data_IF_639597134820
#
_entry.id   IF_639597134820
#
_cell.length_a   1.000
_cell.length_b   1.000
_cell.length_c   1.000
_cell.angle_alpha   90.00
_cell.angle_beta   90.00
_cell.angle_gamma   90.00
#
_symmetry.space_group_name_H-M   'P 1'
#
loop_
_entity.id
_entity.type
_entity.pdbx_description
1 polymer ?
#
# COMPACT_ATOMS: atom_id res chain seq x y z
N UNK A 1 14.20 -27.20 -19.61
CA UNK A 1 13.59 -26.48 -20.58
C UNK A 1 12.85 -25.17 -19.36
N UNK A 2 13.43 -24.65 -18.92
CA UNK A 2 12.96 -23.82 -18.22
C UNK A 2 12.33 -22.71 -19.39
N UNK A 3 11.08 -22.94 -19.42
CA UNK A 3 10.31 -21.89 -19.89
C UNK A 3 10.12 -20.31 -19.18
N UNK A 4 10.88 -19.29 -19.60
CA UNK A 4 11.00 -18.27 -19.05
C UNK A 4 9.39 -17.88 -19.74
N UNK A 5 8.29 -17.66 -19.11
CA UNK A 5 7.01 -17.31 -19.31
C UNK A 5 7.07 -16.00 -19.01
N UNK A 6 7.42 -15.13 -20.26
CA UNK A 6 7.84 -13.61 -20.31
C UNK A 6 6.14 -12.86 -20.38
N UNK A 7 5.38 -13.22 -19.31
CA UNK A 7 4.51 -12.63 -18.56
C UNK A 7 4.82 -10.72 -18.75
N UNK A 8 3.90 -10.44 -19.97
CA UNK A 8 3.48 -8.85 -19.33
C UNK A 8 2.69 -8.29 -18.47
N UNK A 9 3.03 -8.27 -17.67
CA UNK A 9 2.08 -8.21 -16.52
C UNK A 9 2.64 -6.92 -16.01
N UNK A 10 2.11 -5.40 -16.01
CA UNK A 10 2.61 -4.28 -15.43
C UNK A 10 2.39 -4.74 -14.03
N UNK A 11 1.63 -5.45 -13.49
CA UNK A 11 1.76 -5.97 -12.25
C UNK A 11 2.56 -6.91 -11.55
N UNK A 12 2.94 -7.47 -12.07
CA UNK A 12 3.89 -8.50 -11.71
C UNK A 12 5.16 -8.33 -10.96
N UNK A 13 5.64 -6.95 -10.81
CA UNK A 13 7.12 -6.39 -10.36
C UNK A 13 7.35 -5.78 -8.66
N UNK A 14 5.60 -5.68 -8.50
CA UNK A 14 6.22 -4.79 -7.12
C UNK A 14 4.20 -5.14 -6.16
N UNK A 15 3.30 -5.77 -6.72
CA UNK A 15 2.18 -5.05 -6.03
C UNK A 15 1.56 -5.01 -7.45
N UNK A 16 0.48 -4.11 -7.07
CA UNK A 16 -0.82 -3.88 -7.95
C UNK A 16 -1.96 -4.92 -8.34
N UNK A 17 -3.07 -4.45 -9.45
CA UNK A 17 -3.78 -5.30 -9.28
C UNK A 17 -3.57 -6.62 -9.38
N UNK A 18 -3.27 -6.90 -10.90
CA UNK A 18 -2.26 -8.37 -10.59
C UNK A 18 -1.68 -9.40 -9.65
N UNK A 19 -0.79 -8.42 -8.91
CA UNK A 19 -0.29 -9.56 -8.16
C UNK A 19 -1.10 -9.82 -6.77
N UNK A 20 -2.14 -9.06 -6.91
CA UNK A 20 -2.85 -8.59 -5.65
C UNK A 20 -3.91 -9.66 -5.76
N UNK A 21 -4.59 -10.37 -7.18
CA UNK A 21 -5.43 -11.23 -7.74
C UNK A 21 -5.12 -12.80 -7.62
N UNK A 22 -3.57 -12.86 -8.33
CA UNK A 22 -2.98 -14.01 -7.60
C UNK A 22 -2.35 -14.13 -6.36
N UNK A 23 -2.29 -13.60 -5.86
CA UNK A 23 -1.86 -13.60 -4.39
C UNK A 23 -3.28 -14.32 -3.61
N UNK A 24 -4.42 -13.45 -4.04
CA UNK A 24 -5.36 -14.16 -3.19
C UNK A 24 -6.48 -15.43 -3.92
N UNK A 25 -5.81 -15.64 -5.27
CA UNK A 25 -6.15 -16.50 -5.62
C UNK A 25 -5.29 -17.80 -5.01
N UNK A 26 -4.21 -17.66 -4.79
CA UNK A 26 -3.23 -18.70 -4.15
C UNK A 26 -3.25 -18.58 -2.86
N UNK A 27 -3.99 -17.95 -2.35
CA UNK A 27 -4.71 -18.27 -0.90
C UNK A 27 -6.26 -19.13 -0.82
N UNK A 28 -6.57 -18.87 -1.71
CA UNK A 28 -8.11 -19.42 -1.69
C UNK A 28 -9.20 -18.52 -1.54
N UNK A 29 -8.92 -17.31 -1.59
CA UNK A 29 -9.87 -16.20 -1.85
C UNK A 29 -10.22 -15.86 -3.17
N UNK A 30 -11.13 -15.17 -3.69
CA UNK A 30 -11.68 -14.35 -4.95
C UNK A 30 -11.86 -12.96 -4.94
N UNK A 31 -10.74 -12.33 -5.55
CA UNK A 31 -10.78 -11.10 -5.82
C UNK A 31 -11.62 -10.27 -7.02
N UNK A 32 -12.01 -9.03 -6.50
CA UNK A 32 -13.40 -8.67 -6.89
C UNK A 32 -12.61 -7.26 -7.48
N UNK A 33 -11.90 -7.44 -8.16
CA UNK A 33 -10.26 -6.27 -8.93
C UNK A 33 -11.45 -4.65 -9.86
N UNK A 34 -10.74 -3.57 -8.88
CA UNK A 34 -11.41 -2.09 -9.23
C UNK A 34 -10.42 -2.03 -10.03
N UNK A 35 -10.16 -1.36 -11.50
CA UNK A 35 -9.38 -0.61 -11.72
C UNK A 35 -9.48 0.80 -11.66
N UNK A 36 -8.40 1.42 -10.84
CA UNK A 36 -8.16 3.07 -10.30
C UNK A 36 -7.25 3.88 -11.37
N UNK A 37 -6.09 2.80 -11.89
CA UNK A 37 -5.09 4.17 -12.97
C UNK A 37 -4.56 2.88 -13.77
N UNK A 38 -4.25 3.29 -14.72
CA UNK A 38 -3.19 2.45 -15.66
C UNK A 38 -1.86 3.11 -15.46
N UNK A 39 -0.68 1.76 -15.24
CA UNK A 39 0.63 2.90 -15.09
C UNK A 39 1.34 2.31 -16.19
N UNK A 40 2.84 3.22 -16.83
CA UNK A 40 3.02 3.12 -17.73
C UNK A 40 4.54 2.77 -16.93
N UNK A 41 5.21 1.58 -16.61
CA UNK A 41 6.53 1.09 -15.63
C UNK A 41 6.98 0.19 -16.73
N UNK A 42 8.17 0.15 -15.54
CA UNK A 42 9.16 -1.09 -16.00
C UNK A 42 9.48 -1.90 -14.98
N UNK A 43 10.43 -2.88 -14.79
CA UNK A 43 10.93 -3.71 -13.28
C UNK A 43 11.27 -2.07 -12.26
N UNK A 44 11.70 -1.15 -12.64
CA UNK A 44 12.70 0.10 -12.20
C UNK A 44 11.99 1.22 -11.50
N UNK A 45 11.63 1.78 -13.04
CA UNK A 45 10.28 2.92 -12.58
C UNK A 45 9.45 2.87 -12.83
N UNK A 46 8.70 3.39 -12.05
CA UNK A 46 7.02 4.32 -13.28
C UNK A 46 7.18 5.82 -14.28
N UNK A 47 6.99 5.32 -15.40
CA UNK A 47 7.22 6.50 -16.28
C UNK A 47 6.08 7.61 -16.12
N UNK A 48 5.39 7.00 -15.97
CA UNK A 48 3.61 7.73 -16.33
C UNK A 48 2.49 6.96 -15.58
N UNK A 49 1.30 7.70 -15.21
CA UNK A 49 0.64 7.06 -15.04
C UNK A 49 -0.95 7.94 -15.86
N UNK A 50 -1.87 7.06 -16.30
CA UNK A 50 -3.07 7.07 -16.04
C UNK A 50 -4.28 7.21 -14.81
N UNK A 51 -5.06 8.17 -14.49
CA UNK A 51 -6.07 7.85 -13.51
C UNK A 51 -7.12 7.75 -14.59
N UNK A 52 -7.85 6.56 -13.88
CA UNK A 52 -9.31 6.20 -14.17
C UNK A 52 -10.30 7.35 -13.66
N UNK A 53 -11.23 7.75 -14.50
CA UNK A 53 -12.34 8.66 -14.06
C UNK A 53 -13.09 8.40 -12.53
N UNK A 54 -12.89 9.09 -11.45
CA UNK A 54 -13.31 8.86 -10.30
C UNK A 54 -15.05 8.02 -10.21
N UNK A 55 -15.72 9.00 -11.00
CA UNK A 55 -17.05 7.99 -10.83
C UNK A 55 -17.15 6.70 -11.75
N UNK A 56 -16.12 6.23 -12.50
CA UNK A 56 -16.41 5.39 -13.30
C UNK A 56 -15.38 4.52 -12.58
N UNK A 57 -14.67 4.62 -11.45
CA UNK A 57 -13.84 4.00 -10.28
C UNK A 57 -15.16 3.27 -9.23
N UNK A 58 -16.03 4.62 -9.14
CA UNK A 58 -17.28 4.12 -8.07
C UNK A 58 -18.53 3.52 -8.86
N UNK A 59 -18.63 3.40 -9.99
CA UNK A 59 -19.58 2.33 -11.05
C UNK A 59 -19.07 1.21 -10.71
N UNK A 60 -17.78 0.96 -11.15
CA UNK A 60 -17.16 -0.66 -10.99
C UNK A 60 -17.54 -1.13 -10.39
N UNK A 61 -17.23 0.07 -8.55
CA UNK A 61 -17.22 -1.01 -7.53
C UNK A 61 -18.64 -1.00 -7.07
N UNK A 62 -19.82 -0.46 -7.29
CA UNK A 62 -20.97 -0.39 -7.07
C UNK A 62 -21.30 -1.82 -7.38
N UNK A 63 -21.30 -1.47 -9.07
CA UNK A 63 -21.74 -2.77 -10.04
C UNK A 63 -21.54 -4.36 -9.21
N UNK A 64 -20.24 -3.87 -8.54
CA UNK A 64 -19.80 -6.03 -8.15
C UNK A 64 -20.36 -5.82 -6.84
N UNK A 65 -20.37 -4.66 -6.11
CA UNK A 65 -21.62 -4.70 -4.89
C UNK A 65 -23.28 -5.13 -4.44
N UNK A 66 -23.15 -4.70 -5.97
CA UNK A 66 -24.98 -4.92 -6.27
C UNK A 66 -24.95 -6.85 -6.26
N UNK A 67 -23.97 -7.16 -6.60
CA UNK A 67 -24.40 -8.60 -6.71
C UNK A 67 -23.60 -9.93 -5.46
N UNK A 68 -22.34 -9.03 -4.74
CA UNK A 68 -21.65 -9.95 -4.23
C UNK A 68 -21.10 -9.15 -2.73
N UNK A 69 -21.77 -9.75 -1.83
CA UNK A 69 -20.91 -9.32 -0.59
C UNK A 69 -19.59 -9.49 -0.48
N UNK A 70 -18.85 -8.49 0.13
CA UNK A 70 -17.29 -8.21 0.23
C UNK A 70 -16.90 -9.02 1.72
N UNK A 71 -15.76 -9.56 2.02
CA UNK A 71 -15.28 -10.17 3.71
C UNK A 71 -14.28 -9.35 3.83
N UNK A 72 -13.44 -7.99 2.67
CA UNK A 72 -12.30 -7.05 3.33
C UNK A 72 -12.38 -6.71 2.28
N UNK A 73 -11.92 -5.24 2.39
CA UNK A 73 -10.98 -4.04 1.07
C UNK A 73 -9.50 -4.29 1.58
N UNK A 74 -9.35 -3.78 -0.08
CA UNK A 74 -7.58 -3.86 -0.13
C UNK A 74 -7.68 -2.88 -1.26
N UNK A 75 -6.92 -1.54 -0.17
CA UNK A 75 -6.43 -0.29 -1.38
C UNK A 75 -5.08 -0.72 -1.56
N UNK A 76 -5.01 0.33 -2.66
CA UNK A 76 -4.04 0.33 -3.10
C UNK A 76 -3.44 2.06 -3.85
N UNK A 77 -3.11 1.96 -4.71
CA UNK A 77 -3.02 3.12 -5.06
C UNK A 77 -4.24 3.85 -6.27
N UNK A 78 -4.42 4.52 -5.83
CA UNK A 78 -5.91 4.82 -6.48
C UNK A 78 -6.43 6.07 -7.55
N UNK A 79 -4.83 6.28 -7.92
CA UNK A 79 -4.49 7.06 -9.53
C UNK A 79 -4.77 8.59 -8.91
N UNK A 80 -5.74 9.25 -8.35
CA UNK A 80 -5.98 10.53 -7.76
C UNK A 80 -6.32 10.73 -6.56
N UNK A 81 -6.76 12.27 -6.28
CA UNK A 81 -7.40 12.68 -5.00
C UNK A 81 -9.02 12.14 -5.06
N UNK A 82 -9.40 12.69 -6.21
CA UNK A 82 -11.20 12.68 -6.43
C UNK A 82 -11.54 10.74 -6.22
N UNK A 83 -10.46 10.20 -7.04
CA UNK A 83 -10.72 8.49 -7.13
C UNK A 83 -10.05 7.84 -5.13
N UNK A 84 -9.57 8.87 -4.37
CA UNK A 84 -9.52 8.75 -3.27
C UNK A 84 -10.92 8.75 -2.37
N UNK A 85 -11.32 10.15 -2.78
CA UNK A 85 -12.87 10.35 -2.42
C UNK A 85 -13.97 9.43 -2.14
N UNK A 86 -14.34 9.27 -3.69
CA UNK A 86 -15.17 8.57 -4.17
C UNK A 86 -14.77 6.52 -3.67
N UNK A 87 -13.98 6.66 -3.56
CA UNK A 87 -13.68 5.24 -2.89
C UNK A 87 -14.01 5.54 -0.95
N UNK A 88 -13.81 6.42 -0.63
CA UNK A 88 -13.77 6.24 0.48
C UNK A 88 -14.98 6.66 0.96
N UNK A 89 -15.96 7.22 0.13
CA UNK A 89 -17.44 7.09 0.12
C UNK A 89 -18.17 5.87 0.18
N UNK A 90 -17.91 5.25 -0.61
CA UNK A 90 -18.10 3.73 -0.98
C UNK A 90 -17.61 3.08 0.88
N UNK A 91 -16.57 3.15 0.82
CA UNK A 91 -15.74 2.46 2.27
C UNK A 91 -16.77 3.27 3.34
N UNK A 92 -17.45 4.02 3.09
CA UNK A 92 -18.28 4.06 4.69
C UNK A 92 -19.28 3.98 4.55
N UNK A 93 -20.09 3.21 3.53
CA UNK A 93 -21.45 2.24 3.49
C UNK A 93 -20.79 0.75 3.81
N UNK A 94 -19.69 0.43 4.26
CA UNK A 94 -19.41 -0.89 4.74
C UNK A 94 -18.36 -0.63 6.28
N UNK A 95 -18.94 -0.22 6.71
CA UNK A 95 -17.94 0.41 8.14
C UNK A 95 -17.55 -0.82 8.85
N UNK A 96 -18.13 -2.33 8.59
CA UNK A 96 -17.87 -3.46 9.27
C UNK A 96 -16.91 -4.22 8.77
N UNK A 97 -17.02 -4.26 7.20
CA UNK A 97 -15.60 -4.56 6.54
C UNK A 97 -14.19 -4.32 6.95
N UNK A 98 -13.34 -5.08 7.03
CA UNK A 98 -12.19 -4.32 7.33
C UNK A 98 -11.37 -4.10 6.37
N UNK A 99 -10.39 -3.09 6.57
CA UNK A 99 -9.67 -2.55 5.11
C UNK A 99 -7.89 -2.46 5.12
N UNK A 100 -7.69 -3.33 4.42
CA UNK A 100 -6.24 -3.25 4.12
C UNK A 100 -5.84 -1.68 3.52
N UNK A 101 -5.08 -1.05 3.80
CA UNK A 101 -4.15 0.44 2.90
C UNK A 101 -3.04 -0.13 2.61
N UNK A 102 -2.82 0.12 1.29
CA UNK A 102 -1.14 0.14 1.22
C UNK A 102 -0.50 1.81 0.70
N UNK A 103 0.06 2.13 1.48
CA UNK A 103 0.46 3.52 1.18
C UNK A 103 1.47 3.20 0.37
N UNK A 104 1.82 3.46 -1.26
CA UNK A 104 2.99 3.38 -2.02
C UNK A 104 3.63 4.63 -2.12
N UNK A 105 4.96 4.78 -2.49
CA UNK A 105 6.07 5.52 -2.71
C UNK A 105 5.72 6.25 -3.42
N UNK A 106 5.32 7.59 -3.26
CA UNK A 106 4.73 8.30 -4.25
C UNK A 106 5.75 9.78 -5.13
N UNK A 107 7.05 9.74 -4.58
CA UNK A 107 8.14 10.03 -5.19
C UNK A 107 8.46 10.35 -6.98
N UNK A 108 7.71 9.37 -7.77
CA UNK A 108 7.43 9.71 -8.92
C UNK A 108 6.14 10.32 -9.32
N UNK A 109 5.75 10.97 -8.89
CA UNK A 109 4.47 11.67 -9.12
C UNK A 109 5.01 13.42 -8.85
N UNK A 110 4.42 14.41 -9.42
CA UNK A 110 4.75 15.49 -9.14
C UNK A 110 3.89 16.15 -8.13
N UNK A 111 4.57 17.08 -6.90
CA UNK A 111 4.09 17.78 -5.91
C UNK A 111 2.76 18.10 -5.99
N UNK A 112 2.36 18.81 -7.14
CA UNK A 112 1.11 19.24 -7.29
C UNK A 112 -0.14 17.88 -7.46
N UNK A 113 0.35 16.80 -7.68
CA UNK A 113 -0.22 15.67 -7.72
C UNK A 113 -0.40 14.58 -6.55
N UNK A 114 1.09 14.97 -5.78
CA UNK A 114 1.19 13.82 -5.14
C UNK A 114 0.39 14.74 -3.50
N UNK A 115 0.69 15.95 -3.00
CA UNK A 115 0.36 16.69 -2.15
C UNK A 115 -0.90 16.10 -1.64
N UNK A 116 -2.01 16.57 -2.70
CA UNK A 116 -3.88 16.79 -2.45
C UNK A 116 -3.90 15.12 -2.74
N UNK A 117 -3.48 13.92 -2.71
CA UNK A 117 -3.47 12.67 -2.76
C UNK A 117 -3.19 11.92 -1.99
N UNK A 118 -2.15 12.53 -0.75
CA UNK A 118 -1.33 12.35 0.49
C UNK A 118 -2.31 12.57 1.90
N UNK A 119 -2.89 13.73 1.24
CA UNK A 119 -3.67 14.72 2.20
C UNK A 119 -5.44 13.75 2.12
N UNK A 120 -6.08 13.66 1.10
CA UNK A 120 -7.16 13.03 1.01
C UNK A 120 -7.26 11.43 1.38
N UNK A 121 -6.00 10.81 1.02
CA UNK A 121 -5.61 9.69 1.74
C UNK A 121 -5.44 8.89 3.23
N UNK A 122 -4.90 10.92 4.34
CA UNK A 122 -4.71 10.47 5.49
C UNK A 122 -5.86 11.13 6.38
N UNK A 123 -7.02 11.60 5.38
CA UNK A 123 -8.07 12.27 6.08
C UNK A 123 -9.38 11.13 6.04
N UNK A 124 -9.46 10.46 4.55
CA UNK A 124 -10.71 10.09 4.67
C UNK A 124 -10.79 7.83 4.56
N UNK A 125 -8.96 7.80 4.08
CA UNK A 125 -8.75 6.28 4.02
C UNK A 125 -8.62 5.42 5.50
N UNK A 126 -7.35 6.69 5.76
CA UNK A 126 -6.79 6.21 7.03
C UNK A 126 -7.45 5.82 8.24
N UNK A 127 -8.25 6.54 8.53
CA UNK A 127 -9.54 6.91 9.77
C UNK A 127 -10.09 5.34 9.51
N UNK A 128 -10.30 4.97 8.41
CA UNK A 128 -11.39 3.38 8.01
C UNK A 128 -10.33 2.58 7.88
N UNK A 129 -8.81 2.57 8.31
CA UNK A 129 -7.87 1.12 7.69
C UNK A 129 -7.54 1.25 8.53
N UNK A 130 -7.84 -0.67 9.21
CA UNK A 130 -7.47 -1.29 10.00
C UNK A 130 -5.98 -1.80 10.19
N UNK A 131 -5.08 -2.57 8.94
CA UNK A 131 -4.14 -2.39 8.79
C UNK A 131 -4.06 -1.22 7.31
N UNK A 132 -2.57 -0.82 7.75
CA UNK A 132 -1.95 0.07 6.97
C UNK A 132 -0.50 -0.32 6.88
N UNK A 133 -0.27 -0.52 5.59
CA UNK A 133 0.92 -0.77 4.55
C UNK A 133 1.63 -0.16 3.78
N UNK A 134 3.05 -0.22 3.87
CA UNK A 134 4.03 0.56 3.43
C UNK A 134 5.08 0.35 3.87
N UNK A 135 6.77 1.05 2.79
CA UNK A 135 7.66 1.00 3.43
C UNK A 135 7.76 2.01 4.12
N UNK A 136 9.13 1.07 5.42
CA UNK A 136 9.41 2.55 6.51
C UNK A 136 9.50 3.60 6.33
N UNK A 137 10.65 4.26 5.16
CA UNK A 137 10.36 5.69 4.61
C UNK A 137 9.55 6.07 4.58
N UNK A 138 8.37 5.96 3.43
CA UNK A 138 7.35 6.29 3.32
C UNK A 138 6.24 6.10 4.38
N UNK A 139 6.60 5.28 5.10
CA UNK A 139 5.19 5.82 6.56
C UNK A 139 5.96 6.61 7.94
N UNK A 140 7.22 6.91 7.74
CA UNK A 140 7.89 7.67 8.41
C UNK A 140 7.36 9.01 7.63
N UNK A 141 7.65 9.19 6.68
CA UNK A 141 7.22 10.62 6.00
C UNK A 141 5.91 11.17 5.91
N UNK A 142 5.11 10.00 5.79
CA UNK A 142 3.66 9.85 5.62
C UNK A 142 3.08 10.30 7.10
N UNK A 143 3.50 9.87 8.61
CA UNK A 143 3.13 9.49 9.76
C UNK A 143 3.29 10.40 10.47
N UNK A 144 4.64 11.23 10.51
CA UNK A 144 6.01 11.45 11.36
C UNK A 144 6.72 12.58 10.13
N UNK A 145 6.40 13.38 9.51
CA UNK A 145 6.62 14.52 8.90
C UNK A 145 7.82 15.05 9.44
N UNK A 146 7.67 15.74 10.44
CA UNK A 146 8.15 16.45 11.59
C UNK A 146 9.48 15.34 12.20
N UNK A 147 9.81 13.68 11.88
CA UNK A 147 10.85 13.13 12.78
C UNK A 147 12.39 13.76 12.24
N UNK A 148 12.65 14.28 13.44
CA UNK A 148 14.40 15.10 13.47
C UNK A 148 15.11 14.29 13.91
N UNK A 149 14.54 12.76 14.36
CA UNK A 149 15.71 12.33 15.19
C UNK A 149 16.55 12.06 14.44
N UNK A 150 17.86 11.61 14.72
CA UNK A 150 19.24 10.65 13.68
C UNK A 150 18.91 9.04 13.78
N UNK A 151 18.09 9.13 14.37
CA UNK A 151 17.53 7.36 14.29
C UNK A 151 15.94 7.67 13.59
N UNK A 152 16.02 5.92 13.12
CA UNK A 152 15.19 5.67 12.06
C UNK A 152 14.07 5.57 13.29
N UNK A 153 12.64 5.88 12.85
CA UNK A 153 11.58 5.35 13.65
C UNK A 153 11.62 4.19 13.71
N UNK A 154 10.95 4.16 14.97
CA UNK A 154 10.40 2.30 15.28
C UNK A 154 8.72 2.18 14.64
N UNK A 155 9.01 0.86 14.24
CA UNK A 155 7.71 0.31 13.62
C UNK A 155 6.75 0.41 14.93
N UNK A 156 6.56 0.40 15.97
CA UNK A 156 5.89 0.83 17.26
C UNK A 156 5.61 2.10 17.12
N UNK A 157 6.13 3.26 16.84
CA UNK A 157 6.57 4.80 16.75
C UNK A 157 5.01 5.06 15.38
N UNK A 158 5.69 4.70 14.53
CA UNK A 158 4.77 4.70 13.34
C UNK A 158 3.45 3.68 13.45
N UNK A 159 2.93 3.33 14.47
CA UNK A 159 2.03 2.99 14.58
C UNK A 159 1.49 3.52 15.60
N UNK A 160 1.74 3.99 16.72
CA UNK A 160 0.93 5.19 17.41
C UNK A 160 0.66 6.21 16.60
N UNK A 161 1.16 7.23 15.79
CA UNK A 161 0.93 7.80 15.12
C UNK A 161 0.38 7.56 14.15
N UNK A 162 0.17 6.48 13.60
CA UNK A 162 -1.28 5.68 12.71
C UNK A 162 -2.80 5.68 13.61
N UNK A 163 -2.16 5.10 15.01
CA UNK A 163 -3.50 4.95 16.14
C UNK A 163 -4.27 6.17 16.27
N UNK A 164 -3.21 7.28 16.37
CA UNK A 164 -3.65 8.48 16.47
C UNK A 164 -5.10 8.99 15.67
N UNK A 165 -4.89 8.17 14.44
CA UNK A 165 -6.05 8.61 13.10
C UNK A 165 -6.96 7.15 13.05
N UNK A 166 -7.08 6.31 14.18
CA UNK A 166 -8.15 5.38 14.05
C UNK A 166 -7.32 4.34 13.07
N UNK A 167 -5.76 4.03 12.73
CA UNK A 167 -5.79 2.81 12.20
C UNK A 167 -5.24 1.93 13.29
N UNK A 168 -5.49 0.26 13.22
CA UNK A 168 -5.01 0.01 14.21
C UNK A 168 -3.79 -1.12 14.16
N UNK A 169 -3.54 -1.16 13.20
CA UNK A 169 -2.09 -1.93 13.22
C UNK A 169 -1.55 -1.50 11.50
N UNK A 170 0.16 -1.34 12.23
CA UNK A 170 0.86 -1.50 10.45
C UNK A 170 1.89 -1.82 10.73
N UNK A 171 1.69 -2.61 8.90
CA UNK A 171 3.19 -3.19 8.86
C UNK A 171 4.02 -2.61 7.61
N UNK A 172 5.00 -2.38 8.50
CA UNK A 172 6.34 -1.98 8.06
C UNK A 172 7.14 -3.06 7.38
N UNK A 173 7.10 -2.31 5.90
CA UNK A 173 8.13 -3.48 4.74
C UNK A 173 9.35 -2.76 4.78
N UNK A 174 10.18 -3.67 4.35
CA UNK A 174 11.36 -3.05 3.91
C UNK A 174 12.75 -2.82 4.77
N UNK A 175 12.31 -3.61 6.20
CA UNK A 175 13.46 -2.44 7.39
C UNK A 175 14.92 -3.35 7.77
N UNK A 176 15.86 -2.77 6.88
CA UNK A 176 17.20 -3.09 6.90
C UNK A 176 17.89 -3.10 8.24
N UNK A 177 17.83 -4.58 8.15
CA UNK A 177 18.64 -5.35 9.53
C UNK A 177 20.08 -4.80 8.96
N UNK A 178 21.08 -4.27 10.34
CA UNK A 178 22.27 -3.96 10.55
C UNK A 178 22.81 -5.88 10.35
N UNK A 179 23.99 -5.65 9.19
CA UNK A 179 24.29 -6.94 9.01
C UNK A 179 25.65 -7.69 10.71
N UNK A 180 25.13 -7.96 11.55
CA UNK A 180 25.95 -8.84 12.66
C UNK A 180 27.24 -9.05 11.75
N UNK A 181 28.53 -8.30 11.70
CA UNK A 181 29.78 -8.32 10.92
C UNK A 181 30.47 -9.42 11.61
N UNK A 182 30.42 -10.69 11.08
CA UNK A 182 31.06 -11.63 11.68
C UNK A 182 31.89 -11.75 10.91
N UNK A 183 33.60 -11.41 11.35
CA UNK A 183 34.77 -11.71 10.97
C UNK A 183 35.19 -13.22 10.75
N UNK A 184 34.90 -13.17 9.18
CA UNK A 184 35.54 -14.13 8.14
C UNK A 184 34.72 -14.92 7.71
N UNK A 185 33.80 -14.53 6.14
CA UNK A 185 33.95 -15.11 5.52
C UNK A 185 34.03 -14.17 3.93
N UNK A 186 34.38 -14.94 2.82
CA UNK A 186 34.83 -14.00 1.82
C UNK A 186 33.32 -14.48 0.97
N UNK A 187 32.34 -13.65 1.54
CA UNK A 187 30.81 -13.51 0.47
C UNK A 187 30.74 -12.34 1.05
N UNK A 188 29.95 -11.77 -0.01
CA UNK A 188 29.22 -10.25 -0.01
C UNK A 188 27.86 -10.42 1.10
N UNK A 189 28.26 -9.67 1.96
CA UNK A 189 27.13 -9.28 3.34
C UNK A 189 25.82 -9.91 3.02
N UNK A 190 25.06 -10.90 3.56
CA UNK A 190 23.82 -11.14 3.32
C UNK A 190 23.46 -9.96 3.80
N UNK A 191 22.12 -9.17 3.16
CA UNK A 191 21.07 -8.04 3.80
C UNK A 191 19.94 -8.93 4.20
N UNK A 192 19.43 -8.43 5.12
CA UNK A 192 18.49 -9.27 5.64
C UNK A 192 16.96 -7.95 5.63
N UNK A 193 16.13 -8.41 5.26
CA UNK A 193 15.14 -7.40 5.06
C UNK A 193 14.13 -8.16 6.26
N UNK A 194 13.40 -7.27 7.01
CA UNK A 194 12.75 -7.08 8.22
C UNK A 194 11.14 -6.97 7.46
N UNK A 195 10.06 -7.63 7.79
CA UNK A 195 8.46 -6.85 7.60
C UNK A 195 8.27 -7.10 9.34
N UNK A 196 8.04 -5.86 9.82
CA UNK A 196 7.49 -5.99 11.38
C UNK A 196 5.84 -5.63 11.17
N UNK A 197 5.15 -6.42 11.54
CA UNK A 197 3.29 -6.17 12.10
C UNK A 197 3.41 -5.20 13.53
N UNK A 198 2.93 -4.04 13.52
CA UNK A 198 3.20 -3.33 14.89
C UNK A 198 1.67 -2.70 15.10
N UNK A 199 1.57 -2.70 16.33
CA UNK A 199 0.29 -1.89 16.79
C UNK A 199 0.49 -0.75 17.92
N UNK A 200 -0.33 -0.26 18.52
CA UNK A 200 0.08 0.70 19.77
C UNK A 200 0.62 0.87 21.28
N UNK A 201 0.56 -1.25 21.27
CA UNK A 201 0.55 -1.61 22.59
C UNK A 201 2.03 -2.35 21.96
N UNK A 202 2.50 -2.48 21.19
CA UNK A 202 4.11 -3.82 20.71
C UNK A 202 3.86 -4.09 19.23
N UNK A 203 5.10 -4.19 18.75
CA UNK A 203 5.56 -4.88 17.49
C UNK A 203 6.40 -6.76 17.76
#
# INVERSE_FOLDING_TARGET
LRQHAHQLDAGAVAGGLAGDISTLAAMGAHALPITTSLMLRDTAEIFDHHPIDADMVAEQARNVLEDITVAGWKVGFLGSAEAVSAVAEILSDYPDVPLVSYLPNLGWLDDDQAQPYLEAFRELILPATEVLVGNHKTLTDFLLPDWDSERPASARELAVAAGERGTRFVLVTGIMLPTKGGKGSAGAPEQFIDNVLASPQGA
#
